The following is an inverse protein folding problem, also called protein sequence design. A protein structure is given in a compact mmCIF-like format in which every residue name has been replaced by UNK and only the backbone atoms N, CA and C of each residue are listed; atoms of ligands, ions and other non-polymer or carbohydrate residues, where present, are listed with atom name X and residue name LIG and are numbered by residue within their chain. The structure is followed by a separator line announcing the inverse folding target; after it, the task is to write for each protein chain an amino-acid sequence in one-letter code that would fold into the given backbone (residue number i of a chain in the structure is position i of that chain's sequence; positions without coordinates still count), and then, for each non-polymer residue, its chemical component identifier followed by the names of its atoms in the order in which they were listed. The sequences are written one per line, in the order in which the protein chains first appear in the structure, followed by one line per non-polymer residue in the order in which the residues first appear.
data_IF_136355374549
#
_entry.id   IF_136355374549
#
_cell.length_a   1.000
_cell.length_b   1.000
_cell.length_c   1.000
_cell.angle_alpha   90.00
_cell.angle_beta   90.00
_cell.angle_gamma   90.00
#
_symmetry.space_group_name_H-M   'P 1'
#
loop_
_entity.id
_entity.type
_entity.pdbx_description
1 polymer ?
#
# COMPACT_ATOMS: atom_id res chain seq x y z
N UNK A 1 -0.46 10.01 14.52
CA UNK A 1 -0.38 8.28 13.53
C UNK A 1 -0.38 8.54 12.41
N UNK A 2 -0.96 8.99 11.68
CA UNK A 2 -1.27 9.08 10.19
C UNK A 2 -0.12 9.52 9.61
N UNK A 3 0.85 10.09 10.40
CA UNK A 3 1.97 10.61 9.59
C UNK A 3 2.94 9.81 9.55
N UNK A 4 3.18 8.82 10.05
CA UNK A 4 4.26 8.03 9.88
C UNK A 4 4.12 6.77 8.91
N UNK A 5 2.95 6.31 8.61
CA UNK A 5 2.34 5.61 7.45
C UNK A 5 2.72 6.61 6.27
N UNK A 6 2.31 7.44 5.98
CA UNK A 6 2.57 8.48 4.61
C UNK A 6 3.90 8.73 4.20
N UNK A 7 4.98 8.31 5.39
CA UNK A 7 6.38 8.46 5.06
C UNK A 7 7.41 7.84 3.93
N UNK A 8 6.57 6.82 4.03
CA UNK A 8 7.38 6.01 2.26
C UNK A 8 6.46 6.80 1.06
N UNK A 9 5.33 7.03 1.46
CA UNK A 9 4.85 8.30 0.33
C UNK A 9 5.39 9.30 -0.33
N UNK A 10 5.66 10.21 0.92
CA UNK A 10 6.67 11.33 1.22
C UNK A 10 7.70 11.12 0.39
N UNK A 11 8.80 9.83 0.85
CA UNK A 11 9.97 9.62 0.13
C UNK A 11 10.05 9.30 -1.31
N UNK A 12 8.95 8.65 -1.34
CA UNK A 12 8.56 8.23 -2.47
C UNK A 12 8.53 9.07 -3.83
N UNK A 13 7.91 10.39 -3.57
CA UNK A 13 7.54 11.52 -4.02
C UNK A 13 9.04 12.31 -4.12
N UNK A 14 9.74 12.71 -3.48
CA UNK A 14 10.72 13.39 -3.40
C UNK A 14 12.02 12.67 -4.31
N UNK A 15 12.33 11.62 -4.07
CA UNK A 15 13.10 11.02 -4.66
C UNK A 15 12.60 10.62 -5.73
N UNK A 16 11.59 10.39 -6.45
CA UNK A 16 10.61 10.18 -7.92
C UNK A 16 11.67 10.80 -9.03
N UNK A 17 11.49 12.30 -8.75
CA UNK A 17 12.53 12.85 -10.21
C UNK A 17 13.79 12.33 -10.34
N UNK A 18 14.34 12.25 -9.49
CA UNK A 18 15.41 11.58 -9.83
C UNK A 18 15.51 10.47 -10.45
N UNK A 19 14.78 9.75 -9.86
CA UNK A 19 14.53 7.95 -9.93
C UNK A 19 14.33 8.08 -11.98
N UNK A 20 13.19 9.06 -11.75
CA UNK A 20 12.69 9.04 -13.20
C UNK A 20 13.91 9.30 -14.15
N UNK A 21 14.48 10.99 -13.92
CA UNK A 21 15.54 11.41 -15.35
C UNK A 21 16.88 9.93 -15.13
N UNK A 22 16.86 9.39 -14.27
CA UNK A 22 18.00 8.22 -14.53
C UNK A 22 17.86 7.26 -15.85
N UNK A 23 16.18 6.50 -15.05
CA UNK A 23 15.39 5.56 -15.81
C UNK A 23 15.19 5.82 -17.25
N UNK A 24 14.17 6.65 -17.03
CA UNK A 24 13.46 7.00 -18.16
C UNK A 24 14.02 8.06 -19.01
N UNK A 25 15.02 9.33 -18.08
CA UNK A 25 15.76 9.88 -19.02
C UNK A 25 16.52 9.28 -20.71
N UNK A 26 17.10 8.32 -20.21
CA UNK A 26 17.86 7.33 -21.41
C UNK A 26 17.12 7.11 -22.65
N UNK A 27 15.99 6.64 -21.95
CA UNK A 27 14.79 5.96 -23.00
C UNK A 27 14.30 7.38 -23.91
N UNK A 28 14.01 8.38 -23.07
CA UNK A 28 13.16 9.52 -23.62
C UNK A 28 14.15 9.74 -24.71
N UNK A 29 15.44 10.29 -24.30
CA UNK A 29 16.61 10.33 -25.35
C UNK A 29 16.74 9.88 -27.01
N UNK A 30 16.77 8.42 -26.51
CA UNK A 30 16.90 7.59 -27.48
C UNK A 30 15.47 7.10 -28.19
N UNK A 31 14.54 7.60 -27.85
CA UNK A 31 12.73 8.04 -28.65
C UNK A 31 12.84 8.41 -29.32
N UNK A 32 13.43 9.91 -28.95
CA UNK A 32 13.05 11.21 -29.40
C UNK A 32 13.98 11.12 -30.67
N UNK A 33 14.96 10.79 -30.45
CA UNK A 33 15.94 10.97 -31.58
C UNK A 33 15.61 9.71 -32.30
N UNK A 34 14.98 8.62 -32.55
CA UNK A 34 14.71 7.87 -33.46
C UNK A 34 12.68 8.02 -34.00
N UNK A 35 12.31 8.91 -33.59
CA UNK A 35 10.82 9.17 -33.48
C UNK A 35 10.03 10.51 -33.87
N UNK A 36 11.67 11.67 -33.20
CA UNK A 36 10.71 12.81 -33.36
C UNK A 36 9.98 13.34 -32.34
N UNK A 37 9.62 12.58 -31.80
CA UNK A 37 8.46 12.66 -30.37
C UNK A 37 8.77 12.21 -29.10
N UNK A 38 8.95 13.06 -27.93
CA UNK A 38 9.35 12.21 -26.66
C UNK A 38 7.70 12.51 -26.03
N UNK A 39 7.64 11.45 -26.14
CA UNK A 39 5.95 11.37 -25.05
C UNK A 39 4.80 10.48 -26.06
N UNK A 40 3.43 10.87 -25.24
CA UNK A 40 2.70 9.72 -25.25
C UNK A 40 1.96 9.07 -24.60
N UNK A 41 1.06 8.09 -24.93
CA UNK A 41 0.75 7.02 -23.45
C UNK A 41 1.47 5.79 -23.28
N UNK A 42 2.52 5.77 -24.14
CA UNK A 42 3.65 4.13 -23.11
C UNK A 42 4.39 5.01 -22.58
N UNK A 43 4.76 6.20 -22.52
CA UNK A 43 5.31 7.18 -21.65
C UNK A 43 4.60 7.53 -20.16
N UNK A 44 3.93 7.99 -20.57
CA UNK A 44 2.59 8.27 -19.21
C UNK A 44 2.68 6.95 -17.92
N UNK A 45 2.52 6.37 -19.27
CA UNK A 45 2.04 4.50 -18.47
C UNK A 45 3.43 3.68 -17.68
N UNK A 46 4.67 4.24 -18.38
CA UNK A 46 5.95 3.69 -17.95
C UNK A 46 6.37 4.45 -16.58
N UNK A 47 5.93 6.28 -16.60
CA UNK A 47 6.45 7.06 -16.03
C UNK A 47 5.77 6.41 -14.41
N UNK A 48 4.28 6.53 -14.34
CA UNK A 48 3.48 6.05 -13.87
C UNK A 48 3.82 4.53 -13.02
N UNK A 49 4.60 3.90 -13.95
CA UNK A 49 4.80 2.36 -13.26
C UNK A 49 6.34 2.61 -12.50
N UNK A 50 7.12 3.21 -12.93
CA UNK A 50 8.29 3.23 -11.91
C UNK A 50 8.24 3.89 -10.78
N UNK A 51 6.96 4.84 -11.02
CA UNK A 51 6.71 5.31 -9.64
C UNK A 51 6.28 4.64 -8.99
N UNK A 52 5.27 3.94 -8.74
CA UNK A 52 4.82 2.66 -8.23
C UNK A 52 5.76 1.92 -7.73
N UNK A 53 6.49 1.27 -8.31
CA UNK A 53 7.73 0.30 -8.16
C UNK A 53 8.14 0.87 -6.81
N UNK A 54 8.81 2.18 -7.27
CA UNK A 54 9.63 2.90 -6.26
C UNK A 54 8.81 3.17 -4.58
N UNK A 55 7.44 3.87 -4.90
CA UNK A 55 6.50 3.66 -3.58
C UNK A 55 6.53 1.91 -3.23
N UNK A 56 5.83 1.24 -3.95
CA UNK A 56 6.01 -0.32 -3.26
C UNK A 56 7.09 -0.56 -2.49
N UNK A 57 8.62 -0.38 -3.10
CA UNK A 57 9.54 -0.83 -2.97
C UNK A 57 9.85 0.42 -1.09
N UNK A 58 9.63 1.31 -1.33
CA UNK A 58 9.99 2.22 -0.17
C UNK A 58 8.70 1.66 1.17
N UNK A 59 7.98 1.48 0.65
CA UNK A 59 6.35 0.77 1.47
C UNK A 59 7.16 -0.66 2.71
N UNK A 60 8.11 -1.37 1.30
CA UNK A 60 8.18 -3.04 1.81
C UNK A 60 9.60 -2.34 2.66
N UNK A 61 10.71 -1.68 1.83
CA UNK A 61 11.85 -1.47 3.17
C UNK A 61 11.53 -0.60 4.16
N UNK A 62 11.10 0.15 4.16
CA UNK A 62 10.99 1.25 5.25
C UNK A 62 10.56 0.45 6.88
N UNK A 63 10.80 0.55 7.61
CA UNK A 63 10.21 -0.34 8.99
C UNK A 63 9.37 0.69 9.25
N UNK A 64 8.49 0.07 10.25
CA UNK A 64 7.06 0.37 10.36
C UNK A 64 7.30 1.57 11.92
N UNK A 65 6.33 2.40 12.29
CA UNK A 65 6.66 2.94 13.11
C UNK A 65 7.72 2.14 14.47
N UNK A 66 8.28 2.97 15.54
CA UNK A 66 8.86 1.89 16.75
C UNK A 66 7.74 2.14 17.85
N UNK A 67 6.38 2.26 17.63
CA UNK A 67 5.32 1.98 18.78
C UNK A 67 4.57 0.89 18.32
N UNK A 68 5.13 -0.47 17.78
CA UNK A 68 4.91 -1.30 17.73
C UNK A 68 4.10 -1.86 19.23
N UNK A 69 5.05 -1.83 20.25
CA UNK A 69 4.45 -2.56 21.29
C UNK A 69 3.17 -1.56 22.09
N UNK A 70 2.70 -0.52 21.75
CA UNK A 70 1.54 -0.13 22.45
C UNK A 70 0.59 -0.72 21.26
N UNK A 71 1.09 -0.67 19.70
CA UNK A 71 -0.16 -1.07 18.75
C UNK A 71 -0.21 -2.58 19.34
N UNK A 72 0.55 -3.49 19.65
CA UNK A 72 0.64 -4.86 19.56
C UNK A 72 -0.17 -5.56 20.84
N UNK A 73 0.14 -4.58 22.15
CA UNK A 73 -0.94 -4.41 23.21
C UNK A 73 -2.08 -4.36 23.12
N UNK A 74 -2.86 -3.52 22.02
CA UNK A 74 -3.88 -3.38 21.22
C UNK A 74 -4.73 -4.06 20.44
N UNK A 75 -3.90 -4.71 19.82
CA UNK A 75 -4.73 -5.54 18.22
C UNK A 75 -3.73 -6.80 18.69
N UNK A 76 -4.36 -7.65 19.33
CA UNK A 76 -3.96 -9.26 19.40
C UNK A 76 -4.44 -9.98 18.17
N UNK A 77 -5.33 -9.54 17.33
CA UNK A 77 -5.68 -10.56 16.55
C UNK A 77 -4.43 -11.34 15.23
N UNK A 78 -3.48 -10.63 15.28
CA UNK A 78 -1.87 -11.31 14.21
C UNK A 78 -1.14 -11.73 15.28
N UNK A 79 -1.29 -11.92 16.68
CA UNK A 79 -0.75 -12.40 17.54
C UNK A 79 0.31 -13.89 17.67
N UNK A 80 -1.18 -14.52 17.52
CA UNK A 80 -1.66 -16.18 16.81
C UNK A 80 -2.17 -16.26 15.44
N UNK A 81 -1.29 -17.24 14.69
CA UNK A 81 -2.32 -17.59 13.52
C UNK A 81 -3.39 -18.20 13.62
N UNK A 82 -4.62 -17.64 12.73
CA UNK A 82 -6.02 -18.28 12.63
C UNK A 82 -5.76 -19.63 11.82
N UNK A 83 -5.49 -20.75 12.39
CA UNK A 83 -5.21 -21.96 11.87
C UNK A 83 -7.25 -22.52 11.19
N UNK A 84 -7.88 -22.51 12.05
CA UNK A 84 -8.82 -22.93 12.01
C UNK A 84 -9.73 -22.23 10.63
N UNK A 85 -9.95 -23.05 9.36
CA UNK A 85 -10.85 -23.12 8.30
C UNK A 85 -11.68 -22.38 8.67
N UNK A 86 -12.39 -21.26 8.23
CA UNK A 86 -13.48 -20.31 8.39
C UNK A 86 -13.98 -19.90 9.82
N UNK A 87 -12.83 -19.91 10.46
CA UNK A 87 -13.11 -19.70 11.97
C UNK A 87 -13.53 -17.91 11.81
N UNK A 88 -13.04 -16.96 10.83
CA UNK A 88 -13.53 -15.60 10.20
C UNK A 88 -15.22 -15.72 10.14
N UNK A 89 -15.80 -16.48 9.65
CA UNK A 89 -17.34 -16.61 9.31
C UNK A 89 -17.66 -16.63 10.63
N UNK A 90 -17.76 -17.55 11.21
CA UNK A 90 -18.21 -17.69 13.28
C UNK A 90 -17.54 -16.41 13.50
N UNK A 91 -16.91 -16.10 13.70
CA UNK A 91 -16.09 -14.26 14.04
C UNK A 91 -17.37 -13.45 13.81
N UNK A 92 -17.27 -12.89 12.40
CA UNK A 92 -18.49 -12.33 12.19
C UNK A 92 -20.10 -12.51 12.37
N UNK A 93 -20.44 -13.62 12.74
CA UNK A 93 -21.43 -13.72 12.87
C UNK A 93 -21.51 -13.71 14.42
N UNK A 94 -20.87 -13.89 15.12
CA UNK A 94 -20.75 -13.37 16.75
C UNK A 94 -21.00 -12.42 16.90
N UNK A 95 -20.59 -11.36 16.20
CA UNK A 95 -20.12 -9.83 16.03
C UNK A 95 -21.32 -9.14 15.82
N UNK A 96 -22.10 -9.91 14.30
CA UNK A 96 -23.03 -9.60 13.92
C UNK A 96 -24.57 -10.02 14.88
N UNK A 97 -24.29 -10.73 15.78
CA UNK A 97 -25.59 -11.27 16.15
C UNK A 97 -26.21 -12.16 15.01
N UNK A 98 -25.66 -12.31 13.78
CA UNK A 98 -26.62 -13.09 13.17
C UNK A 98 -27.01 -12.45 11.89
N UNK A 99 -26.74 -10.89 12.10
CA UNK A 99 -26.96 -9.62 11.17
C UNK A 99 -25.95 -9.84 10.22
N UNK A 100 -26.31 -9.98 9.02
CA UNK A 100 -25.15 -10.11 7.77
C UNK A 100 -25.72 -8.65 6.60
N UNK A 101 -26.65 -7.82 7.45
CA UNK A 101 -27.22 -6.83 6.47
C UNK A 101 -26.02 -5.87 6.12
N UNK A 102 -25.48 -4.96 5.21
CA UNK A 102 -24.87 -4.28 4.81
C UNK A 102 -24.11 -3.08 5.63
N UNK A 103 -25.55 -2.58 6.35
CA UNK A 103 -25.59 -1.64 7.54
C UNK A 103 -24.65 -1.84 8.63
N UNK A 104 -25.71 -3.04 9.00
CA UNK A 104 -25.10 -3.59 10.45
C UNK A 104 -23.51 -4.14 10.26
N UNK A 105 -22.86 -4.71 9.23
CA UNK A 105 -21.40 -4.92 8.78
C UNK A 105 -20.19 -3.79 8.91
N UNK A 106 -21.41 -2.54 8.71
CA UNK A 106 -20.68 -1.15 8.51
C UNK A 106 -20.15 -0.77 9.22
N UNK A 107 -20.96 -0.73 10.88
CA UNK A 107 -20.55 -0.51 12.07
C UNK A 107 -20.36 -1.50 13.06
N UNK A 108 -20.04 -2.84 12.14
CA UNK A 108 -19.18 -3.33 13.27
C UNK A 108 -17.81 -2.99 13.53
N UNK A 109 -17.76 -2.90 14.87
CA UNK A 109 -16.40 -2.64 15.46
C UNK A 109 -15.56 -3.96 14.81
N UNK A 110 -14.34 -3.79 14.63
CA UNK A 110 -13.44 -4.72 14.06
C UNK A 110 -13.54 -5.91 15.58
N UNK A 111 -14.32 -7.11 15.30
CA UNK A 111 -14.21 -7.89 16.80
C UNK A 111 -13.24 -8.78 16.31
N UNK A 112 -11.76 -8.59 15.62
CA UNK A 112 -10.64 -9.31 14.79
C UNK A 112 -9.96 -8.81 16.46
N UNK A 113 -10.34 -9.02 17.63
CA UNK A 113 -9.46 -8.77 18.55
C UNK A 113 -8.85 -10.59 19.01
#
# INVERSE_FOLDING_TARGET
MFRTYLLPVEAAVTLFPLVAAVLLGPAAVRGYRRRGRAGGWPVLVFYSFVFYLLAALLQTVMPLPADTGAHCASVHYAAEPQLGPFAFHAAISSAGGGNWSPGALAHLTPAWT
#
